data_IF_570238767689
#
_entry.id   IF_570238767689
#
_cell.length_a   1.000
_cell.length_b   1.000
_cell.length_c   1.000
_cell.angle_alpha   90.00
_cell.angle_beta   90.00
_cell.angle_gamma   90.00
#
_symmetry.space_group_name_H-M   'P 1'
#
loop_
_entity.id
_entity.type
_entity.pdbx_description
1 polymer ?
#
# COMPACT_ATOMS: atom_id res chain seq x y z
N UNK A 1 11.50 -25.88 -2.98
CA UNK A 1 11.74 -25.58 -0.84
C UNK A 1 10.37 -25.01 -1.05
N UNK A 2 9.59 -25.53 0.30
CA UNK A 2 8.43 -24.84 0.68
C UNK A 2 8.37 -23.61 1.27
N UNK A 3 7.65 -23.05 0.97
CA UNK A 3 6.91 -21.57 0.64
C UNK A 3 6.84 -21.18 2.87
N UNK A 4 6.63 -22.59 3.40
CA UNK A 4 6.47 -22.66 5.14
C UNK A 4 8.11 -22.58 5.55
N UNK A 5 8.99 -23.27 4.60
CA UNK A 5 10.32 -22.84 5.35
C UNK A 5 11.09 -22.26 4.87
N UNK A 6 10.84 -20.89 3.78
CA UNK A 6 11.20 -19.42 3.80
C UNK A 6 10.95 -18.93 4.63
N UNK A 7 9.40 -18.83 5.00
CA UNK A 7 8.87 -18.26 5.76
C UNK A 7 9.03 -18.21 7.73
N UNK A 8 9.44 -19.44 7.76
CA UNK A 8 10.18 -19.80 8.77
C UNK A 8 11.67 -18.77 8.95
N UNK A 9 12.84 -19.32 8.10
CA UNK A 9 14.11 -18.77 8.39
C UNK A 9 13.84 -17.39 7.89
N UNK A 10 12.84 -16.39 7.58
CA UNK A 10 12.72 -14.95 7.62
C UNK A 10 12.34 -14.57 8.82
N UNK A 11 11.79 -15.19 9.88
CA UNK A 11 11.17 -15.03 11.03
C UNK A 11 12.31 -15.25 11.88
N UNK A 12 13.63 -16.56 11.81
CA UNK A 12 14.41 -16.83 12.11
C UNK A 12 15.52 -15.42 12.18
N UNK A 13 16.16 -15.30 10.63
CA UNK A 13 16.75 -14.07 10.62
C UNK A 13 15.99 -12.79 11.17
N UNK A 14 14.82 -12.11 11.10
CA UNK A 14 13.94 -11.66 11.64
C UNK A 14 14.80 -11.02 13.52
N UNK A 15 14.24 -12.56 13.60
CA UNK A 15 14.60 -12.39 15.55
C UNK A 15 15.71 -12.36 15.70
N UNK A 16 17.13 -12.80 14.90
CA UNK A 16 18.22 -12.65 14.93
C UNK A 16 19.14 -11.13 15.21
N UNK A 17 18.04 -10.40 14.22
CA UNK A 17 18.55 -8.97 13.37
C UNK A 17 17.76 -8.42 14.98
N UNK A 18 17.00 -8.60 15.53
CA UNK A 18 16.14 -7.93 16.58
C UNK A 18 16.45 -8.10 17.83
N UNK A 19 17.35 -9.18 18.12
CA UNK A 19 18.10 -9.63 19.29
C UNK A 19 19.60 -8.76 19.58
N UNK A 20 19.96 -8.75 18.24
CA UNK A 20 21.71 -8.07 17.58
C UNK A 20 20.98 -6.51 18.09
N UNK A 21 20.33 -5.86 17.36
CA UNK A 21 19.72 -4.37 17.61
C UNK A 21 18.94 -4.67 19.28
N UNK A 22 19.02 -5.22 20.05
CA UNK A 22 18.72 -5.76 21.27
C UNK A 22 19.67 -5.27 22.09
N UNK A 23 20.64 -5.14 21.84
CA UNK A 23 22.21 -4.81 22.33
C UNK A 23 22.95 -3.85 22.15
N UNK A 24 22.96 -2.95 21.00
CA UNK A 24 22.92 -1.65 20.55
C UNK A 24 21.55 -0.49 20.71
N UNK A 25 23.03 0.53 20.85
CA UNK A 25 21.84 1.69 20.36
C UNK A 25 21.97 1.75 18.76
N UNK A 26 20.89 2.19 18.14
CA UNK A 26 20.43 2.31 16.99
C UNK A 26 19.46 3.57 16.83
N UNK A 27 19.86 3.60 15.32
CA UNK A 27 19.07 4.95 14.89
C UNK A 27 17.78 4.29 13.84
N UNK A 28 16.56 4.64 14.16
CA UNK A 28 15.33 3.71 13.48
C UNK A 28 14.91 4.59 12.75
N UNK A 29 14.93 4.76 11.00
CA UNK A 29 13.95 5.82 10.20
C UNK A 29 13.40 5.29 9.86
N UNK A 30 12.05 5.56 9.48
CA UNK A 30 10.91 5.69 8.94
C UNK A 30 10.48 6.79 8.24
N UNK A 31 9.06 6.20 7.41
CA UNK A 31 8.36 7.74 6.82
C UNK A 31 6.87 7.17 7.36
N UNK A 32 6.20 7.86 7.94
CA UNK A 32 5.07 8.18 7.69
C UNK A 32 3.95 9.12 7.03
N UNK A 33 2.66 8.56 6.62
CA UNK A 33 1.98 9.81 6.02
C UNK A 33 1.23 10.55 6.77
N UNK A 34 1.17 11.85 6.67
CA UNK A 34 0.51 12.68 7.47
C UNK A 34 -0.64 13.04 7.06
N UNK A 35 -1.77 12.14 7.76
CA UNK A 35 -2.93 11.86 7.18
C UNK A 35 -4.04 13.01 7.22
N UNK A 36 -3.45 13.83 7.80
CA UNK A 36 -4.33 15.37 8.56
C UNK A 36 -4.19 16.12 7.53
N UNK A 37 -3.00 16.57 6.76
CA UNK A 37 -2.59 17.17 5.47
C UNK A 37 -3.41 16.97 4.16
N UNK A 38 -4.34 15.88 4.67
CA UNK A 38 -4.94 15.46 3.30
C UNK A 38 -4.56 14.63 2.14
N UNK A 39 -5.18 13.84 1.12
CA UNK A 39 -5.04 12.83 0.15
C UNK A 39 -4.44 13.57 -1.35
N UNK A 40 -3.35 13.30 -1.56
CA UNK A 40 -3.18 13.57 -3.17
C UNK A 40 -4.30 12.67 -3.71
N UNK A 41 -5.60 13.45 -4.79
CA UNK A 41 -6.36 12.96 -5.03
C UNK A 41 -6.12 11.98 -6.52
N UNK A 42 -4.76 13.22 -7.18
CA UNK A 42 -4.51 12.78 -8.65
C UNK A 42 -3.29 11.52 -8.52
N UNK A 43 -2.49 11.88 -7.67
CA UNK A 43 -1.27 11.08 -7.23
C UNK A 43 -1.50 9.41 -6.72
N UNK A 44 -3.02 9.45 -6.14
CA UNK A 44 -4.23 8.33 -5.89
C UNK A 44 -4.43 7.45 -6.77
N UNK A 45 -4.92 8.49 -8.16
CA UNK A 45 -5.51 7.80 -9.19
C UNK A 45 -4.78 7.34 -9.96
N UNK A 46 -3.44 7.81 -10.18
CA UNK A 46 -2.37 7.42 -10.72
C UNK A 46 -1.58 5.76 -10.22
N UNK A 47 -1.52 5.84 -9.35
CA UNK A 47 -1.33 4.78 -8.01
C UNK A 47 -2.03 3.82 -8.31
N UNK A 48 -3.50 4.17 -8.36
CA UNK A 48 -4.29 2.74 -8.94
C UNK A 48 -3.94 2.43 -10.00
N UNK A 49 -4.34 2.63 -10.88
CA UNK A 49 -4.44 2.70 -12.34
C UNK A 49 -2.75 2.04 -12.97
N UNK A 50 -1.68 2.64 -12.30
CA UNK A 50 -0.64 1.52 -12.77
C UNK A 50 -0.71 0.32 -11.73
N UNK A 51 -1.08 0.42 -10.79
CA UNK A 51 -1.09 -1.48 -10.04
C UNK A 51 -2.03 -2.30 -11.35
N UNK A 52 -3.10 -1.65 -11.34
CA UNK A 52 -4.17 -2.17 -12.50
C UNK A 52 -3.29 -2.75 -13.45
N UNK A 53 -2.74 -1.82 -14.30
CA UNK A 53 -1.66 -2.22 -14.99
C UNK A 53 -1.08 -2.98 -15.37
N UNK A 54 -0.54 -2.85 -14.19
CA UNK A 54 0.92 -3.71 -13.34
C UNK A 54 0.16 -5.81 -13.34
N UNK A 55 -1.02 -5.46 -13.05
CA UNK A 55 -1.66 -6.91 -12.73
C UNK A 55 -2.66 -7.32 -13.90
N UNK A 56 -2.19 -6.53 -14.55
CA UNK A 56 -3.18 -7.05 -16.18
C UNK A 56 -3.83 -6.92 -15.99
N UNK A 57 -5.28 -6.17 -15.20
CA UNK A 57 -6.72 -6.85 -15.15
C UNK A 57 -7.28 -5.71 -15.84
N UNK A 58 -8.35 -6.19 -16.91
CA UNK A 58 -9.29 -5.08 -17.92
C UNK A 58 -10.27 -4.69 -16.74
N UNK A 59 -10.83 -3.07 -17.62
CA UNK A 59 -12.14 -3.04 -16.90
C UNK A 59 -13.20 -3.71 -17.18
N UNK A 60 -13.97 -4.40 -17.60
CA UNK A 60 -14.64 -5.38 -17.67
C UNK A 60 -14.58 -5.98 -16.50
N UNK A 61 -13.64 -7.29 -16.25
CA UNK A 61 -13.43 -7.98 -15.00
C UNK A 61 -13.48 -6.63 -13.68
N UNK A 62 -12.79 -5.59 -13.76
CA UNK A 62 -12.94 -4.81 -12.46
C UNK A 62 -14.16 -3.85 -12.40
N UNK A 63 -15.09 -4.04 -12.98
CA UNK A 63 -16.99 -3.74 -13.24
C UNK A 63 -17.56 -4.57 -12.73
N UNK A 64 -17.37 -5.28 -12.86
CA UNK A 64 -17.84 -6.80 -12.50
C UNK A 64 -17.73 -7.09 -11.52
N UNK A 65 -16.81 -7.28 -11.13
CA UNK A 65 -16.00 -7.38 -9.39
C UNK A 65 -16.63 -5.81 -8.94
N UNK A 66 -16.53 -5.29 -8.93
CA UNK A 66 -17.25 -3.64 -8.19
C UNK A 66 -18.49 -3.60 -8.41
N UNK A 67 -19.06 -4.31 -9.04
CA UNK A 67 -20.80 -4.49 -9.41
C UNK A 67 -20.91 -3.10 -9.97
N UNK A 68 -20.42 -2.16 -10.98
CA UNK A 68 -20.55 -1.32 -11.46
C UNK A 68 -20.60 -1.19 -12.59
N UNK A 69 -20.81 -0.38 -13.82
CA UNK A 69 -20.99 -0.10 -15.11
C UNK A 69 -19.25 0.12 -15.38
N UNK A 70 -19.37 -0.58 -17.06
CA UNK A 70 -17.64 -0.22 -17.59
C UNK A 70 -17.93 0.93 -17.66
N UNK A 71 -18.74 1.91 -18.08
CA UNK A 71 -18.52 3.17 -17.95
C UNK A 71 -18.02 4.12 -16.90
N UNK A 72 -18.38 3.69 -15.57
CA UNK A 72 -18.04 3.80 -14.59
C UNK A 72 -16.61 3.83 -14.48
N UNK A 73 -15.66 2.82 -14.82
CA UNK A 73 -14.59 2.45 -14.37
C UNK A 73 -13.79 3.76 -15.10
N UNK A 74 -14.48 4.00 -17.08
CA UNK A 74 -13.97 4.51 -17.78
C UNK A 74 -13.90 5.63 -17.47
N UNK A 75 -14.41 6.79 -16.63
CA UNK A 75 -14.76 7.78 -16.04
C UNK A 75 -13.74 8.00 -14.91
N UNK A 76 -13.72 7.06 -14.04
CA UNK A 76 -12.21 7.34 -13.10
C UNK A 76 -10.93 7.06 -13.74
N UNK A 77 -10.73 6.95 -15.08
CA UNK A 77 -9.50 6.58 -15.43
C UNK A 77 -9.41 7.86 -16.32
N UNK A 78 -10.45 8.33 -16.50
CA UNK A 78 -9.81 9.66 -17.78
C UNK A 78 -10.41 11.08 -16.88
N UNK A 79 -11.29 10.98 -16.31
CA UNK A 79 -12.23 12.12 -16.10
C UNK A 79 -12.29 12.68 -14.76
N UNK A 80 -11.01 12.13 -14.02
CA UNK A 80 -10.98 12.67 -12.31
C UNK A 80 -11.89 12.46 -11.53
N UNK A 81 -12.72 11.94 -11.65
CA UNK A 81 -14.04 11.31 -10.38
C UNK A 81 -13.28 11.01 -9.21
N UNK A 82 -13.97 11.45 -8.54
CA UNK A 82 -12.99 10.67 -7.20
C UNK A 82 -13.42 9.41 -6.93
N UNK A 83 -12.70 8.12 -6.68
CA UNK A 83 -13.35 7.05 -5.64
C UNK A 83 -14.26 6.96 -4.50
N UNK A 84 -15.43 6.37 -4.61
CA UNK A 84 -15.66 6.00 -3.65
C UNK A 84 -15.12 5.29 -2.78
N UNK A 85 -15.28 4.97 -1.61
CA UNK A 85 -13.99 4.30 -0.09
C UNK A 85 -14.42 3.29 -0.59
N UNK A 86 -15.72 2.66 -0.62
CA UNK A 86 -16.20 0.92 -1.05
C UNK A 86 -15.24 0.43 -2.25
N UNK A 87 -15.28 1.12 -3.48
CA UNK A 87 -14.35 0.64 -4.68
C UNK A 87 -12.86 0.69 -3.84
N UNK A 88 -12.49 1.51 -3.46
CA UNK A 88 -10.77 1.57 -3.11
C UNK A 88 -10.89 0.18 -2.37
N UNK A 89 -11.71 0.15 -1.43
CA UNK A 89 -11.87 -1.52 -0.17
C UNK A 89 -12.00 -2.68 -1.13
N UNK A 90 -12.65 -2.94 -2.46
CA UNK A 90 -12.27 -4.30 -2.93
C UNK A 90 -11.28 -3.96 -3.98
N UNK A 91 -11.05 -2.68 -4.42
CA UNK A 91 -9.69 -2.69 -5.42
C UNK A 91 -8.65 -2.86 -4.69
N UNK A 92 -8.09 -3.06 -3.54
CA UNK A 92 -7.58 -3.58 -2.94
C UNK A 92 -7.43 -5.17 -2.72
N UNK A 93 -8.56 -5.98 -2.30
CA UNK A 93 -8.47 -7.31 -2.21
C UNK A 93 -7.87 -7.78 -3.73
N UNK A 94 -8.86 -6.90 -4.68
CA UNK A 94 -8.44 -7.53 -6.37
C UNK A 94 -6.75 -7.71 -6.60
N UNK A 95 -5.96 -6.48 -5.99
CA UNK A 95 -4.87 -5.94 -6.75
C UNK A 95 -3.71 -6.51 -5.33
N UNK A 96 -4.24 -7.37 -4.13
CA UNK A 96 -3.87 -7.70 -3.44
C UNK A 96 -2.33 -7.13 -2.50
N UNK A 97 -3.28 -6.04 -2.25
CA UNK A 97 -2.41 -4.98 -1.38
C UNK A 97 -3.34 -4.17 -0.55
N UNK A 98 -2.88 -3.41 0.59
CA UNK A 98 -3.79 -2.70 1.84
C UNK A 98 -4.24 -1.70 1.05
N UNK A 99 -5.45 -0.99 1.10
CA UNK A 99 -5.81 0.53 1.11
C UNK A 99 -4.88 1.31 1.13
N UNK A 100 -4.26 0.81 2.17
CA UNK A 100 -3.29 2.49 2.72
C UNK A 100 -2.35 2.25 1.26
N UNK A 101 -1.80 0.83 0.55
CA UNK A 101 -1.05 1.14 -0.25
C UNK A 101 -1.55 1.89 -1.41
N UNK A 102 -2.91 2.13 -1.55
CA UNK A 102 -3.59 2.78 -2.62
C UNK A 102 -3.72 4.45 -2.64
N UNK A 103 -3.24 4.20 -1.44
CA UNK A 103 -3.62 6.05 -1.36
C UNK A 103 -2.35 6.71 -1.55
N UNK A 104 -2.40 7.83 -1.82
CA UNK A 104 -1.14 9.01 -1.88
C UNK A 104 -0.95 9.92 -0.86
N UNK A 105 -0.77 10.32 0.11
CA UNK A 105 -0.70 11.29 0.92
C UNK A 105 0.13 12.47 0.67
N UNK A 106 -0.20 13.64 0.89
CA UNK A 106 0.08 14.94 0.44
C UNK A 106 1.42 15.35 1.27
N UNK A 107 1.65 14.81 2.11
CA UNK A 107 2.84 15.01 2.85
C UNK A 107 2.93 13.33 3.98
N UNK A 108 4.25 13.41 3.79
CA UNK A 108 4.97 12.45 4.88
C UNK A 108 6.10 13.39 5.75
N UNK A 109 6.02 12.50 7.01
CA UNK A 109 6.22 12.57 8.13
C UNK A 109 7.59 11.55 7.98
N UNK A 110 8.73 12.30 8.42
CA UNK A 110 10.05 11.55 8.30
C UNK A 110 10.12 11.57 9.97
N UNK A 111 10.22 9.88 10.44
CA UNK A 111 11.13 9.64 11.38
C UNK A 111 12.42 9.31 11.82
N UNK A 112 12.99 9.88 12.64
CA UNK A 112 14.76 9.65 12.71
C UNK A 112 14.68 9.78 14.25
N UNK A 113 14.46 8.14 14.86
CA UNK A 113 14.70 7.87 16.05
C UNK A 113 15.89 7.61 17.01
N UNK A 114 17.14 7.52 17.80
CA UNK A 114 17.82 7.05 18.12
C UNK A 114 16.95 5.81 19.19
N UNK A 115 17.47 4.66 19.03
CA UNK A 115 16.64 4.13 20.20
C UNK A 115 17.69 3.69 21.35
N UNK A 116 17.70 4.50 21.73
CA UNK A 116 19.14 3.59 23.32
C UNK A 116 18.50 2.76 24.02
N UNK A 117 19.64 1.59 24.04
CA UNK A 117 19.11 0.57 25.16
C UNK A 117 19.66 0.75 26.31
N UNK A 118 19.33 0.63 27.35
CA UNK A 118 19.32 0.71 28.78
C UNK A 118 19.62 -0.46 29.16
#
# INVERSE_FOLDING_TARGET
MDEGYEKIMEIIEMNRFRQRLGLLDYTACWEEPDRVKGLDIEATKNRVCDLIKSKGLKDKTIADKLGITPQAVNKWRHKGSFFVIENLYVLSGLLGVSVDNLLVPVAVKKWEVLIEKR
#
